data_IF_747596231177
#
_entry.id   IF_747596231177
#
_cell.length_a   1.000
_cell.length_b   1.000
_cell.length_c   1.000
_cell.angle_alpha   90.00
_cell.angle_beta   90.00
_cell.angle_gamma   90.00
#
_symmetry.space_group_name_H-M   'P 1'
#
loop_
_entity.id
_entity.type
_entity.pdbx_description
1 polymer ?
#
# COMPACT_ATOMS: atom_id res chain seq x y z
N UNK A 1 -11.03 0.25 -0.01
CA UNK A 1 -11.48 0.50 -1.37
C UNK A 1 -10.78 1.38 -1.97
N UNK A 2 -10.29 0.63 -3.12
CA UNK A 2 -9.10 1.77 -4.47
C UNK A 2 -10.49 2.10 -5.37
N UNK A 3 -10.75 3.29 -6.23
CA UNK A 3 -11.80 3.79 -6.83
C UNK A 3 -11.38 4.60 -8.34
N UNK A 4 -11.25 4.23 -9.05
CA UNK A 4 -11.02 4.81 -10.71
C UNK A 4 -12.04 5.96 -11.08
N UNK A 5 -12.29 7.83 -10.55
CA UNK A 5 -13.38 8.22 -11.44
C UNK A 5 -12.78 8.75 -12.61
N UNK A 6 -13.50 9.39 -13.30
CA UNK A 6 -13.76 9.85 -14.41
C UNK A 6 -13.35 11.73 -13.97
N UNK A 7 -13.51 11.79 -13.02
CA UNK A 7 -13.62 12.76 -12.52
C UNK A 7 -13.89 13.00 -11.17
N UNK A 8 -13.42 13.43 -9.98
CA UNK A 8 -13.52 13.66 -8.86
C UNK A 8 -14.79 14.31 -8.20
N UNK A 9 -15.39 15.09 -9.31
CA UNK A 9 -16.69 15.44 -9.01
C UNK A 9 -17.87 14.03 -8.72
N UNK A 10 -17.66 13.12 -9.55
CA UNK A 10 -18.56 11.77 -9.19
C UNK A 10 -18.31 11.14 -7.72
N UNK A 11 -17.89 11.98 -7.47
CA UNK A 11 -17.09 11.04 -5.64
C UNK A 11 -18.59 11.25 -4.71
N UNK A 12 -18.99 12.15 -4.74
CA UNK A 12 -20.54 12.54 -3.57
C UNK A 12 -21.10 11.00 -3.61
N UNK A 13 -21.53 10.38 -4.54
CA UNK A 13 -22.45 8.98 -5.00
C UNK A 13 -21.74 7.96 -4.13
N UNK A 14 -20.56 7.96 -4.91
CA UNK A 14 -19.74 6.54 -4.05
C UNK A 14 -19.28 6.72 -2.56
N UNK A 15 -19.53 8.33 -1.77
CA UNK A 15 -18.94 8.22 -0.76
C UNK A 15 -20.75 8.11 -0.48
N UNK A 16 -21.76 8.56 -0.56
CA UNK A 16 -23.31 8.47 -0.05
C UNK A 16 -23.00 6.87 0.21
N UNK A 17 -22.56 6.01 -1.14
CA UNK A 17 -22.90 4.26 -0.74
C UNK A 17 -22.10 3.76 0.35
N UNK A 18 -21.03 4.11 0.33
CA UNK A 18 -19.83 4.23 1.24
C UNK A 18 -20.63 4.13 2.96
N UNK A 19 -20.96 5.62 2.92
CA UNK A 19 -21.60 6.18 4.28
C UNK A 19 -22.71 4.83 4.77
N UNK A 20 -23.44 4.05 4.00
CA UNK A 20 -24.54 3.59 4.21
C UNK A 20 -24.25 1.90 4.60
N UNK A 21 -23.03 1.94 4.69
CA UNK A 21 -22.33 0.35 5.42
C UNK A 21 -21.04 0.31 5.89
N UNK A 22 -20.96 1.62 6.43
CA UNK A 22 -19.55 1.81 7.30
C UNK A 22 -19.66 3.08 8.41
N UNK A 23 -19.63 2.78 9.49
CA UNK A 23 -19.77 4.01 10.66
C UNK A 23 -18.79 5.50 10.29
N UNK A 24 -18.10 4.80 9.60
CA UNK A 24 -16.75 5.94 9.03
C UNK A 24 -16.19 5.83 7.76
N UNK A 25 -16.26 6.90 7.26
CA UNK A 25 -15.41 6.89 5.90
C UNK A 25 -14.05 7.50 5.86
N UNK A 26 -13.37 7.39 5.37
CA UNK A 26 -12.11 8.35 5.25
C UNK A 26 -12.06 8.05 3.52
N UNK A 27 -11.21 9.32 2.71
CA UNK A 27 -11.06 9.32 1.86
C UNK A 27 -10.09 9.90 1.11
N UNK A 28 -8.87 9.61 0.10
CA UNK A 28 -8.12 10.17 -0.64
C UNK A 28 -7.76 10.47 -1.49
N UNK A 29 -7.67 11.44 -2.13
CA UNK A 29 -7.17 11.35 -3.21
C UNK A 29 -5.53 11.22 -3.46
N UNK A 30 -4.99 10.17 -4.43
CA UNK A 30 -3.84 9.53 -4.71
C UNK A 30 -3.41 9.30 -5.72
N UNK A 31 -2.05 9.38 -6.23
CA UNK A 31 -1.25 9.50 -7.36
C UNK A 31 -1.10 7.27 -7.22
N UNK A 32 -1.64 6.53 -7.84
CA UNK A 32 -0.97 5.16 -7.85
C UNK A 32 0.06 5.06 -8.91
N UNK A 33 0.77 4.39 -8.29
CA UNK A 33 1.88 3.46 -9.14
C UNK A 33 1.64 2.17 -8.42
N UNK A 34 2.20 1.20 -9.81
CA UNK A 34 2.23 -0.11 -9.68
C UNK A 34 3.54 -1.20 -10.00
N UNK A 35 4.88 -0.79 -9.51
CA UNK A 35 5.96 -0.99 -9.16
C UNK A 35 6.36 -2.52 -9.76
N UNK A 36 5.29 -3.78 -8.81
CA UNK A 36 5.33 -5.04 -9.67
C UNK A 36 3.84 -5.08 -9.66
N UNK A 37 3.74 -5.50 -10.65
CA UNK A 37 2.02 -5.87 -11.78
C UNK A 37 2.67 -7.68 -11.13
N UNK A 38 1.29 -8.18 -10.57
CA UNK A 38 0.98 -9.45 -10.17
C UNK A 38 0.85 -10.13 -12.29
N UNK A 39 1.63 -11.07 -12.16
CA UNK A 39 2.08 -11.50 -13.77
C UNK A 39 0.77 -12.16 -14.53
N UNK A 40 0.23 -13.09 -13.65
CA UNK A 40 -1.29 -13.85 -14.09
C UNK A 40 -2.33 -13.57 -13.48
N UNK A 41 -2.98 -12.73 -14.02
CA UNK A 41 -4.31 -12.57 -13.29
C UNK A 41 -5.05 -13.71 -13.69
N UNK A 42 -5.32 -14.93 -12.70
CA UNK A 42 -6.75 -16.03 -13.41
C UNK A 42 -7.91 -16.20 -12.67
N UNK A 43 -8.16 -14.80 -12.59
CA UNK A 43 -9.71 -14.69 -11.93
C UNK A 43 -10.87 -13.98 -12.52
N UNK A 44 -11.65 -14.11 -12.48
CA UNK A 44 -12.68 -13.47 -13.73
C UNK A 44 -13.09 -11.68 -13.27
N UNK A 45 -13.35 -10.89 -13.56
CA UNK A 45 -14.26 -9.49 -13.84
C UNK A 45 -14.86 -10.28 -12.49
N UNK A 46 -15.17 -9.36 -11.46
CA UNK A 46 -16.08 -9.27 -10.26
C UNK A 46 -15.96 -10.34 -9.63
N UNK A 47 -15.07 -11.00 -9.76
CA UNK A 47 -14.03 -12.52 -8.42
C UNK A 47 -13.55 -12.23 -7.80
N UNK A 48 -13.36 -12.71 -6.70
CA UNK A 48 -12.45 -12.69 -5.79
C UNK A 48 -11.09 -13.00 -5.65
N UNK A 49 -10.23 -11.97 -5.74
CA UNK A 49 -8.88 -12.49 -6.40
C UNK A 49 -8.18 -13.38 -4.86
N UNK A 50 -7.44 -14.10 -5.20
CA UNK A 50 -6.73 -15.28 -4.69
C UNK A 50 -6.03 -14.63 -3.83
N UNK A 51 -5.01 -14.65 -2.88
CA UNK A 51 -3.64 -14.27 -2.08
C UNK A 51 -4.44 -13.07 -1.00
N UNK A 52 -3.82 -12.73 0.19
CA UNK A 52 -3.92 -11.49 0.71
C UNK A 52 -3.28 -10.00 0.84
N UNK A 53 -3.61 -9.01 1.26
CA UNK A 53 -3.15 -7.74 1.03
C UNK A 53 -3.01 -7.19 2.26
N UNK A 54 -1.34 -6.90 2.46
CA UNK A 54 -1.45 -6.55 3.54
C UNK A 54 -1.75 -4.45 3.20
N UNK A 55 -2.13 -4.25 3.68
CA UNK A 55 -2.41 -2.60 3.64
C UNK A 55 -1.91 -2.13 4.52
N UNK A 56 -0.78 -0.68 3.89
CA UNK A 56 -0.52 0.13 5.54
C UNK A 56 -0.51 2.04 4.87
N UNK A 57 -0.70 2.57 6.08
CA UNK A 57 -0.67 3.79 5.25
C UNK A 57 -0.52 4.33 6.69
N UNK A 58 0.72 5.30 6.69
CA UNK A 58 1.33 6.27 7.22
C UNK A 58 1.68 7.54 6.58
N UNK A 59 1.78 8.83 7.68
CA UNK A 59 2.27 10.00 7.57
C UNK A 59 3.59 9.98 7.49
N UNK A 60 4.01 10.87 6.20
CA UNK A 60 5.43 11.61 6.36
C UNK A 60 5.79 12.32 7.80
N UNK A 61 7.25 12.11 7.84
CA UNK A 61 7.66 12.98 9.21
C UNK A 61 7.95 14.51 9.16
N UNK A 62 7.22 15.24 10.11
CA UNK A 62 7.36 16.53 10.13
C UNK A 62 8.77 17.16 9.25
N UNK A 63 9.92 16.39 10.06
CA UNK A 63 11.58 16.72 9.50
C UNK A 63 11.54 16.96 8.24
N UNK A 64 11.29 16.27 7.32
CA UNK A 64 11.45 15.77 5.78
C UNK A 64 10.42 16.76 5.15
N UNK A 65 11.45 17.20 4.08
CA UNK A 65 10.56 17.56 3.30
C UNK A 65 9.83 16.61 1.89
N UNK A 66 8.68 16.91 1.33
CA UNK A 66 8.10 15.74 0.59
C UNK A 66 9.22 15.52 -0.45
N UNK A 67 9.92 15.95 -1.46
CA UNK A 67 10.95 15.23 -2.02
C UNK A 67 11.92 14.57 -1.41
N UNK A 68 12.57 14.63 -0.54
CA UNK A 68 13.45 13.31 0.07
C UNK A 68 12.50 12.82 0.68
N UNK A 69 10.74 12.74 1.57
CA UNK A 69 10.19 11.45 1.44
C UNK A 69 10.06 10.37 0.32
N UNK A 70 9.40 10.98 -0.36
CA UNK A 70 9.05 10.60 -1.76
C UNK A 70 10.66 9.68 -2.67
N UNK A 71 11.58 10.56 -2.30
CA UNK A 71 13.08 9.78 -3.12
C UNK A 71 13.35 8.73 -2.33
N UNK A 72 13.40 8.41 -0.62
CA UNK A 72 13.50 7.65 0.26
C UNK A 72 13.10 6.51 0.30
N UNK A 73 11.81 7.21 -0.19
CA UNK A 73 10.42 5.95 -0.54
C UNK A 73 10.52 4.98 -1.32
N UNK A 74 10.91 5.76 -2.89
CA UNK A 74 10.63 4.86 -4.15
C UNK A 74 12.19 4.73 -4.61
N UNK A 75 13.46 5.29 -4.17
CA UNK A 75 14.55 4.76 -4.06
C UNK A 75 15.31 3.89 -3.27
N UNK A 76 14.87 3.64 -2.03
CA UNK A 76 15.31 3.12 -0.85
C UNK A 76 14.31 2.14 -0.81
N UNK A 77 13.26 2.27 0.26
CA UNK A 77 12.05 1.38 0.98
C UNK A 77 11.85 0.65 -0.56
N UNK A 78 11.23 0.78 -1.01
CA UNK A 78 10.44 0.16 -2.54
C UNK A 78 11.39 -1.16 -2.62
N UNK A 79 12.77 -0.80 -2.98
CA UNK A 79 13.70 -1.84 -3.63
C UNK A 79 13.89 -2.57 -2.47
N UNK A 80 14.34 -2.60 -1.62
CA UNK A 80 14.61 -3.18 -0.07
C UNK A 80 13.23 -4.00 -0.20
N UNK A 81 11.87 -3.86 -0.14
CA UNK A 81 10.47 -4.61 0.15
C UNK A 81 10.75 -5.53 -1.05
N UNK A 82 11.16 -5.51 -2.20
CA UNK A 82 11.37 -6.59 -3.58
C UNK A 82 12.39 -7.71 -3.12
N UNK A 83 13.59 -6.96 -2.30
CA UNK A 83 14.41 -7.81 -1.90
C UNK A 83 13.69 -8.67 -0.98
N UNK A 84 13.30 -8.47 0.34
CA UNK A 84 12.92 -9.23 1.38
C UNK A 84 11.82 -10.03 1.44
N UNK A 85 10.99 -9.03 0.64
CA UNK A 85 9.49 -9.85 1.34
C UNK A 85 9.17 -11.19 -0.42
N UNK A 86 8.15 -12.06 -0.35
CA UNK A 86 7.80 -12.55 -0.99
C UNK A 86 6.66 -11.82 -1.76
N UNK A 87 6.69 -10.49 -2.16
CA UNK A 87 5.44 -9.67 -3.00
C UNK A 87 4.99 -10.86 -4.20
N UNK A 88 3.88 -10.56 -4.47
CA UNK A 88 3.06 -10.80 -5.80
C UNK A 88 2.75 -9.63 -6.55
N UNK A 89 2.22 -8.60 -5.52
CA UNK A 89 2.05 -7.41 -6.49
C UNK A 89 2.41 -6.18 -5.59
N UNK A 90 2.42 -5.30 -5.69
CA UNK A 90 2.73 -4.19 -4.90
C UNK A 90 2.29 -2.86 -5.42
N UNK A 91 1.30 -2.12 -4.62
CA UNK A 91 0.72 -0.97 -5.19
C UNK A 91 1.37 0.48 -4.52
N UNK A 92 1.85 1.89 -4.70
CA UNK A 92 2.04 2.82 -3.73
C UNK A 92 0.85 4.06 -4.03
N UNK A 93 0.22 4.43 -3.65
CA UNK A 93 -0.90 5.13 -3.15
C UNK A 93 0.38 6.61 -2.94
N UNK A 94 0.89 7.28 -3.51
CA UNK A 94 1.11 8.70 -2.95
C UNK A 94 -0.03 9.48 -2.27
N UNK A 95 -0.44 9.73 -1.47
CA UNK A 95 -1.63 10.88 -1.05
C UNK A 95 -1.43 12.23 -1.13
N UNK A 96 -2.30 13.04 -2.49
CA UNK A 96 -2.24 14.40 -2.45
C UNK A 96 -2.62 15.26 -1.62
N UNK A 97 -4.06 14.39 -1.02
CA UNK A 97 -4.67 15.18 -0.19
C UNK A 97 -5.93 14.32 0.41
N UNK A 98 -6.53 14.35 1.29
CA UNK A 98 -7.59 13.87 1.98
C UNK A 98 -8.14 14.72 1.57
N UNK A 99 -10.16 14.05 1.77
CA UNK A 99 -10.69 14.12 0.76
C UNK A 99 -12.02 14.49 1.86
N UNK A 100 -12.35 13.59 3.06
CA UNK A 100 -13.17 13.93 3.75
C UNK A 100 -13.09 14.50 5.08
N UNK A 101 -13.48 15.42 5.60
CA UNK A 101 -13.37 16.23 7.00
C UNK A 101 -12.97 14.64 8.13
N UNK A 102 -12.01 14.88 8.75
CA UNK A 102 -11.46 13.99 9.74
C UNK A 102 -10.39 12.95 9.54
N UNK A 103 -10.36 12.65 8.14
CA UNK A 103 -9.13 11.83 7.75
C UNK A 103 -7.99 12.03 7.97
N UNK A 104 -6.97 10.86 8.58
CA UNK A 104 -6.07 11.74 9.32
C UNK A 104 -4.59 11.58 8.17
N UNK A 105 -3.87 12.93 8.26
CA UNK A 105 -2.72 12.81 7.49
C UNK A 105 -2.26 11.78 6.90
N UNK A 106 -2.41 10.88 6.16
CA UNK A 106 -1.53 9.90 5.71
C UNK A 106 -0.66 10.45 4.02
N UNK A 107 0.02 10.60 4.15
CA UNK A 107 1.01 10.74 2.83
C UNK A 107 1.15 9.62 2.22
N UNK A 108 1.39 8.37 2.37
CA UNK A 108 1.73 7.07 1.45
C UNK A 108 0.81 5.86 1.87
N UNK A 109 -0.13 5.35 1.29
CA UNK A 109 -0.47 4.21 1.43
C UNK A 109 0.31 3.23 0.22
N UNK A 110 0.55 1.97 1.25
CA UNK A 110 1.05 0.81 0.09
C UNK A 110 0.07 -0.07 0.32
N UNK A 111 0.06 -0.70 -0.89
CA UNK A 111 -0.82 -2.20 -1.04
C UNK A 111 0.21 -3.53 -1.53
N UNK A 112 0.66 -4.42 -0.08
CA UNK A 112 1.55 -5.62 -0.91
C UNK A 112 0.44 -6.37 -0.41
N UNK A 113 0.62 -7.25 -1.72
CA UNK A 113 0.17 -8.42 -2.04
C UNK A 113 0.89 -9.80 -2.18
N UNK A 114 0.79 -10.97 -1.56
CA UNK A 114 1.14 -11.88 -1.24
C UNK A 114 -0.10 -12.96 -1.56
N UNK A 115 1.04 -14.78 -1.76
CA UNK A 115 0.23 -15.49 -2.66
C UNK A 115 -0.77 -15.68 -1.38
N UNK A 116 -0.27 -15.91 0.41
CA UNK A 116 -1.03 -16.67 1.18
C UNK A 116 -0.43 -15.74 2.34
N UNK A 117 -1.67 -16.00 3.82
CA UNK A 117 -1.36 -15.54 4.55
C UNK A 117 0.20 -16.25 5.26
N UNK A 118 0.40 -16.98 5.25
CA UNK A 118 1.63 -18.00 5.73
C UNK A 118 2.94 -16.95 5.53
N UNK A 119 2.59 -16.39 3.93
CA UNK A 119 3.57 -15.74 3.77
C UNK A 119 4.37 -14.70 4.23
N UNK A 120 3.22 -13.73 5.08
CA UNK A 120 3.10 -13.02 5.87
C UNK A 120 3.89 -13.34 7.40
N UNK A 121 2.79 -14.34 7.81
CA UNK A 121 3.10 -15.18 8.82
C UNK A 121 4.02 -15.85 9.69
N UNK A 122 4.95 -16.28 8.26
CA UNK A 122 5.92 -16.96 8.54
C UNK A 122 7.43 -15.88 8.50
N UNK A 123 7.56 -15.48 9.36
CA UNK A 123 8.93 -14.39 9.35
C UNK A 123 10.17 -14.67 8.57
N UNK A 124 10.64 -16.02 8.58
CA UNK A 124 11.53 -16.35 7.66
C UNK A 124 11.39 -15.95 6.02
N UNK A 125 9.90 -16.01 5.69
CA UNK A 125 9.88 -15.82 4.41
C UNK A 125 9.74 -14.65 4.30
N UNK A 126 8.73 -14.01 5.06
CA UNK A 126 8.42 -12.39 4.82
C UNK A 126 9.45 -11.60 4.81
N UNK A 127 10.95 -11.96 5.58
CA UNK A 127 12.12 -11.00 5.95
C UNK A 127 13.54 -11.56 5.02
N UNK A 128 12.94 -12.98 4.82
CA UNK A 128 14.18 -13.83 3.83
C UNK A 128 14.76 -13.98 4.84
N UNK A 129 15.89 -14.96 4.42
CA UNK A 129 16.96 -15.68 5.16
C UNK A 129 17.16 -14.38 6.08
N UNK A 130 17.12 -14.60 7.34
CA UNK A 130 17.87 -13.35 8.32
C UNK A 130 19.06 -13.69 7.81
N UNK A 131 19.57 -12.29 7.49
CA UNK A 131 20.81 -11.86 7.41
C UNK A 131 21.31 -12.30 8.81
N UNK A 132 22.26 -12.95 8.77
CA UNK A 132 22.91 -13.40 10.04
C UNK A 132 24.10 -12.43 9.81
N UNK A 133 23.87 -11.10 10.75
CA UNK A 133 25.22 -10.23 10.66
C UNK A 133 26.23 -11.15 11.78
N UNK A 134 27.81 -10.50 11.03
CA UNK A 134 28.43 -11.28 11.94
C UNK A 134 28.61 -10.62 13.44
N UNK A 135 28.31 -11.30 14.23
CA UNK A 135 28.20 -10.84 15.43
C UNK A 135 29.96 -10.56 15.47
N UNK A 136 30.14 -8.95 15.76
CA UNK A 136 31.37 -8.38 15.95
C UNK A 136 32.31 -8.88 16.91
N UNK A 137 33.23 -9.74 16.58
CA UNK A 137 34.40 -10.54 17.06
C UNK A 137 35.06 -8.56 17.67
N UNK A 138 35.11 -8.48 18.68
CA UNK A 138 36.24 -7.48 19.73
C UNK A 138 37.46 -7.75 19.58
#
# INVERSE_FOLDING_TARGET
>A
VSVWLESQDARPALEATLAGVASKVHGYLVTESVPLRCPDRTWPDGGRSPGVTLWTAFPKPERLADDAFFAHWYGSHTPLSFEIHPLWQYVRNAVARPLTPGAKPFRAIVEERFRSLEEILDFTRFFGTVCTCPANRS
#
